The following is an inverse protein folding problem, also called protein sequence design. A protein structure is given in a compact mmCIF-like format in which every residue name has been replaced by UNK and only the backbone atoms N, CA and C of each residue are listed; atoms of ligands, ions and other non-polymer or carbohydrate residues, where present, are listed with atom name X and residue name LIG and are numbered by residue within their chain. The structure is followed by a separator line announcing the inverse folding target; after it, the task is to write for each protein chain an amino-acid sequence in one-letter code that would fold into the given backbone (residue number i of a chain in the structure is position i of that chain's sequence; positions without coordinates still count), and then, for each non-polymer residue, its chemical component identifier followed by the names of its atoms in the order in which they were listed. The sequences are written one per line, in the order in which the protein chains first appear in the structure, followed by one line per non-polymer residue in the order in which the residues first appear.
data_IF_829405454648
#
_entry.id   IF_829405454648
#
_cell.length_a   1.000
_cell.length_b   1.000
_cell.length_c   1.000
_cell.angle_alpha   90.00
_cell.angle_beta   90.00
_cell.angle_gamma   90.00
#
_symmetry.space_group_name_H-M   'P 1'
#
loop_
_entity.id
_entity.type
_entity.pdbx_description
1 polymer ?
#
# COMPACT_ATOMS: atom_id res chain seq x y z
N UNK A 1 9.08 2.85 -7.63
CA UNK A 1 8.65 4.09 -6.79
C UNK A 1 10.17 4.53 -5.75
N UNK A 2 10.31 5.92 -5.86
CA UNK A 2 11.34 6.27 -4.89
C UNK A 2 11.27 7.28 -3.96
N UNK A 3 11.12 7.17 -2.78
CA UNK A 3 10.81 8.43 -1.80
C UNK A 3 10.80 8.53 -0.07
N UNK A 4 10.73 9.82 0.69
CA UNK A 4 11.12 9.76 1.66
C UNK A 4 9.87 10.58 2.76
N UNK A 5 9.72 9.71 3.32
CA UNK A 5 9.06 10.08 4.78
C UNK A 5 9.76 10.55 5.93
N UNK A 6 9.85 12.38 6.52
CA UNK A 6 10.38 12.70 7.40
C UNK A 6 9.83 13.91 8.39
N UNK A 7 9.75 13.31 9.29
CA UNK A 7 8.88 14.33 10.38
C UNK A 7 9.77 14.51 12.33
N UNK A 8 9.52 15.14 12.70
CA UNK A 8 9.71 15.47 13.93
C UNK A 8 9.41 14.29 14.49
N UNK A 9 10.63 13.72 15.40
CA UNK A 9 9.83 12.71 16.17
C UNK A 9 9.88 11.35 16.00
N UNK A 10 9.75 10.36 16.71
CA UNK A 10 9.60 8.94 16.68
C UNK A 10 8.06 8.35 15.87
N UNK A 11 7.15 8.99 16.01
CA UNK A 11 5.92 8.33 15.63
C UNK A 11 5.49 9.87 14.63
N UNK A 12 4.41 9.40 13.50
CA UNK A 12 4.04 10.67 12.65
C UNK A 12 3.31 9.80 11.29
N UNK A 13 2.09 10.45 10.93
CA UNK A 13 1.10 9.54 10.63
C UNK A 13 0.81 10.58 8.91
N UNK A 14 0.05 10.44 8.31
CA UNK A 14 -1.15 8.99 8.23
C UNK A 14 0.32 8.39 7.29
N UNK A 15 0.89 8.81 6.08
CA UNK A 15 1.69 7.73 5.44
C UNK A 15 1.48 8.29 4.24
N UNK A 16 1.51 7.77 3.43
CA UNK A 16 1.52 7.65 1.55
C UNK A 16 0.84 6.16 0.71
N UNK A 17 0.31 6.88 -0.44
CA UNK A 17 -0.25 5.41 -1.25
C UNK A 17 0.23 5.57 -2.65
N UNK A 18 0.42 4.70 -3.45
CA UNK A 18 1.08 3.90 -4.73
C UNK A 18 -0.38 3.65 -5.22
N UNK A 19 -1.63 4.57 -6.37
CA UNK A 19 -2.34 4.13 -7.22
C UNK A 19 -2.06 3.51 -8.56
N UNK A 20 -3.21 2.48 -8.81
CA UNK A 20 -3.14 2.04 -10.00
C UNK A 20 -4.78 1.42 -10.42
N UNK A 21 -5.52 2.85 -10.88
CA UNK A 21 -6.83 2.94 -10.98
C UNK A 21 -7.78 3.04 -12.61
N UNK A 22 -8.32 2.43 -12.50
CA UNK A 22 -9.29 2.72 -14.20
C UNK A 22 -9.65 4.49 -14.14
N UNK A 23 -9.48 5.26 -12.84
CA UNK A 23 -9.79 6.68 -13.55
C UNK A 23 -8.87 7.24 -12.33
N UNK A 24 -8.31 8.60 -12.32
CA UNK A 24 -7.82 9.54 -12.18
C UNK A 24 -8.77 9.73 -10.76
N UNK A 25 -8.49 9.29 -9.62
CA UNK A 25 -9.56 9.66 -8.47
C UNK A 25 -9.57 11.31 -7.82
N UNK A 26 -10.32 11.43 -7.43
CA UNK A 26 -10.57 12.79 -6.63
C UNK A 26 -9.91 12.21 -4.91
N UNK A 27 -9.47 13.84 -4.52
CA UNK A 27 -9.05 13.64 -2.97
C UNK A 27 -10.15 12.96 -2.03
N UNK A 28 -10.31 12.80 -1.01
CA UNK A 28 -10.47 12.00 0.01
C UNK A 28 -9.78 11.37 0.67
N UNK A 29 -10.47 10.84 2.15
CA UNK A 29 -9.57 10.45 3.19
C UNK A 29 -8.56 9.26 3.00
N UNK A 30 -8.65 8.69 2.41
CA UNK A 30 -6.98 7.33 2.22
C UNK A 30 -6.44 7.96 1.61
N UNK A 31 -5.41 8.14 2.49
CA UNK A 31 -4.02 8.95 1.75
C UNK A 31 -4.20 9.66 1.04
N UNK A 32 -4.67 10.52 1.09
CA UNK A 32 -4.92 11.81 0.34
C UNK A 32 -6.19 11.63 -1.12
N UNK A 33 -6.39 10.47 -1.37
CA UNK A 33 -7.15 10.19 -2.34
C UNK A 33 -8.82 9.46 -1.79
N UNK A 34 -9.53 9.34 -3.17
CA UNK A 34 -11.05 8.77 -2.82
C UNK A 34 -10.95 7.27 -1.83
N UNK A 35 -12.19 7.07 -0.86
CA UNK A 35 -12.30 5.89 0.04
C UNK A 35 -12.71 4.76 -0.81
N UNK A 36 -13.19 4.91 -2.71
CA UNK A 36 -13.75 3.75 -3.19
C UNK A 36 -13.13 3.92 -4.19
N UNK A 37 -12.49 2.78 -4.97
CA UNK A 37 -11.77 2.81 -6.22
C UNK A 37 -11.52 1.64 -6.48
N UNK A 38 -11.18 1.13 -7.96
CA UNK A 38 -11.44 0.44 -8.85
C UNK A 38 -10.60 0.02 -9.23
N UNK A 39 -9.37 -0.83 -8.79
CA UNK A 39 -7.98 -1.51 -8.96
C UNK A 39 -7.29 -1.30 -7.92
N UNK A 40 -5.80 -1.23 -8.22
CA UNK A 40 -4.80 -1.28 -6.53
C UNK A 40 -4.29 -0.27 -5.94
N UNK A 41 -4.48 -0.29 -4.64
CA UNK A 41 -3.37 0.52 -4.07
C UNK A 41 -2.63 -0.49 -3.34
N UNK A 42 -1.61 0.49 -3.14
CA UNK A 42 -0.06 0.18 -2.53
C UNK A 42 0.04 1.29 -1.63
N UNK A 43 -0.42 0.98 0.11
CA UNK A 43 -0.13 1.60 1.25
C UNK A 43 1.18 1.44 1.98
N UNK A 44 2.18 2.95 2.07
CA UNK A 44 2.89 2.86 3.02
C UNK A 44 2.34 3.69 4.33
N UNK A 45 1.88 2.55 5.50
CA UNK A 45 1.42 3.53 6.37
C UNK A 45 2.08 3.39 7.49
N UNK A 46 2.32 5.02 8.33
CA UNK A 46 3.20 4.99 9.08
C UNK A 46 2.30 5.05 10.94
N UNK A 47 1.24 5.38 10.65
CA UNK A 47 0.26 5.37 12.11
C UNK A 47 0.16 4.37 12.20
N UNK A 48 -0.39 3.83 13.62
CA UNK A 48 -0.64 2.49 14.11
C UNK A 48 -2.15 2.79 14.58
N UNK A 49 -3.41 2.58 13.73
CA UNK A 49 -4.28 3.41 14.56
C UNK A 49 -5.41 1.89 15.09
N UNK A 50 -5.02 0.70 15.03
CA UNK A 50 -5.39 -0.39 15.42
C UNK A 50 -4.63 -0.75 17.00
N UNK A 51 -3.39 0.41 17.30
CA UNK A 51 -2.70 0.00 18.56
C UNK A 51 -2.43 -1.41 18.71
N UNK A 52 -1.75 -2.60 17.22
CA UNK A 52 -1.01 -3.38 17.37
C UNK A 52 0.49 -3.24 17.37
N UNK A 53 0.75 -2.26 17.33
CA UNK A 53 2.20 -1.77 17.03
C UNK A 53 2.99 -2.96 15.89
N UNK A 54 2.45 -2.71 14.33
CA UNK A 54 2.83 -3.09 13.71
C UNK A 54 2.90 -2.24 12.72
N UNK A 55 3.35 -0.66 12.71
CA UNK A 55 3.56 0.07 11.63
C UNK A 55 5.31 0.37 11.94
N UNK A 56 5.68 1.20 10.85
CA UNK A 56 5.24 1.50 9.60
C UNK A 56 4.93 0.04 8.70
N UNK A 57 4.06 0.22 7.93
CA UNK A 57 3.65 -1.18 7.34
C UNK A 57 3.31 -0.98 5.73
N UNK A 58 4.09 -2.15 5.22
CA UNK A 58 4.12 -1.32 3.20
C UNK A 58 2.81 -2.54 3.01
N UNK A 59 1.72 -2.40 2.81
CA UNK A 59 0.62 -3.43 2.04
C UNK A 59 0.09 -3.18 0.88
N UNK A 60 -0.46 -4.28 0.28
CA UNK A 60 -1.44 -4.22 -1.14
C UNK A 60 -2.67 -4.75 -0.80
N UNK A 61 -3.47 -3.48 -1.28
CA UNK A 61 -4.96 -3.80 -1.54
C UNK A 61 -5.33 -3.92 -2.74
N UNK A 62 -6.58 -4.61 -3.53
CA UNK A 62 -7.40 -4.36 -3.88
C UNK A 62 -8.85 -3.98 -4.22
N UNK A 63 -9.44 -2.82 -4.45
CA UNK A 63 -10.94 -2.46 -4.61
C UNK A 63 -11.53 -3.16 -5.95
N UNK A 64 -12.90 -3.53 -5.73
CA UNK A 64 -13.73 -3.61 -7.19
C UNK A 64 -15.05 -2.34 -7.26
N UNK A 65 -14.39 -0.74 -6.09
CA UNK A 65 -15.32 -0.16 -6.33
C UNK A 65 -16.21 0.31 -5.35
N UNK A 66 -16.43 -0.91 -4.43
CA UNK A 66 -17.17 -0.84 -3.79
C UNK A 66 -17.11 -0.69 -2.20
N UNK A 67 -15.72 -1.43 -1.88
CA UNK A 67 -15.55 -1.19 -0.31
C UNK A 67 -14.99 -0.23 -0.13
N UNK A 68 -15.12 0.63 1.34
CA UNK A 68 -14.65 1.64 1.87
C UNK A 68 -13.37 0.91 2.92
N UNK A 69 -12.54 1.92 2.53
CA UNK A 69 -10.72 1.73 3.36
C UNK A 69 -11.43 1.71 4.72
N UNK A 70 -11.27 0.58 5.69
CA UNK A 70 -11.14 0.64 7.29
C UNK A 70 -9.81 1.22 7.77
N UNK A 71 -9.70 2.53 8.13
CA UNK A 71 -8.81 2.90 8.96
C UNK A 71 -8.99 2.60 10.15
N UNK A 72 -9.68 2.06 10.57
CA UNK A 72 -9.54 1.88 12.30
C UNK A 72 -8.91 0.48 12.46
N UNK A 73 -8.90 -0.46 11.55
CA UNK A 73 -7.60 -1.75 11.61
C UNK A 73 -6.74 -1.71 10.36
N UNK A 74 -6.31 -0.43 10.09
CA UNK A 74 -5.28 -0.22 9.05
C UNK A 74 -5.50 -0.79 8.13
N UNK A 75 -6.87 -1.41 7.54
CA UNK A 75 -7.04 -2.27 6.30
C UNK A 75 -6.99 -3.48 6.26
N UNK A 76 -5.83 -4.10 8.02
CA UNK A 76 -5.54 -5.12 7.42
C UNK A 76 -6.07 -6.60 7.38
N UNK A 77 -8.03 -6.44 7.48
CA UNK A 77 -8.64 -7.20 7.19
C UNK A 77 -9.36 -6.81 5.41
N UNK A 78 -8.20 -6.43 4.81
CA UNK A 78 -8.91 -6.02 3.39
C UNK A 78 -7.69 -6.35 2.51
N UNK A 79 -6.54 -5.90 3.18
CA UNK A 79 -5.37 -6.19 2.64
C UNK A 79 -5.04 -7.35 1.61
N UNK A 80 -4.42 -7.84 0.50
CA UNK A 80 -3.65 -9.22 0.27
C UNK A 80 -2.35 -9.39 0.23
N UNK A 81 -1.77 -8.58 1.39
CA UNK A 81 -0.23 -9.08 2.06
C UNK A 81 0.59 -7.60 2.16
N UNK A 82 1.14 -7.98 2.88
CA UNK A 82 1.91 -6.71 3.33
C UNK A 82 3.61 -6.98 4.11
N UNK A 83 4.06 -6.10 4.38
CA UNK A 83 5.51 -6.64 5.18
C UNK A 83 5.96 -5.16 6.23
N UNK A 84 6.12 -5.71 7.49
CA UNK A 84 6.72 -4.28 8.49
C UNK A 84 8.14 -3.88 8.19
N UNK A 85 8.26 -2.32 7.28
CA UNK A 85 9.23 -2.13 6.87
C UNK A 85 8.95 -0.62 7.24
N UNK A 86 9.95 -0.01 7.91
CA UNK A 86 10.65 1.18 8.77
C UNK A 86 10.81 1.99 7.70
N UNK A 87 10.03 2.96 6.94
CA UNK A 87 10.41 3.88 5.99
C UNK A 87 10.53 5.44 5.99
N UNK A 88 10.40 5.23 7.72
CA UNK A 88 9.97 7.20 7.97
C UNK A 88 11.88 7.47 8.40
N UNK A 89 12.30 8.32 8.53
CA UNK A 89 13.47 9.27 9.14
C UNK A 89 14.92 8.28 8.50
N UNK A 90 14.60 7.69 7.43
CA UNK A 90 15.49 6.68 7.29
C UNK A 90 16.88 7.61 6.26
N UNK A 91 18.39 7.54 7.19
CA UNK A 91 19.22 7.93 6.45
C UNK A 91 19.04 7.70 4.55
N UNK A 92 18.46 6.79 3.74
CA UNK A 92 18.44 6.93 2.57
C UNK A 92 17.03 7.00 2.22
N UNK A 93 16.72 7.07 1.03
CA UNK A 93 15.57 7.32 0.25
C UNK A 93 15.13 5.91 0.30
N UNK A 94 13.88 5.72 0.77
CA UNK A 94 12.94 3.90 0.75
C UNK A 94 12.46 3.84 -0.81
N UNK A 95 12.52 2.58 -1.01
CA UNK A 95 12.35 2.03 -2.39
C UNK A 95 10.87 1.32 -2.55
N UNK A 96 9.94 1.40 -3.51
CA UNK A 96 9.43 0.32 -3.77
C UNK A 96 9.07 0.07 -4.88
N UNK A 97 9.30 -0.94 -5.30
CA UNK A 97 8.98 -1.77 -6.71
C UNK A 97 7.71 -2.71 -6.78
N UNK A 98 6.59 -2.48 -8.06
CA UNK A 98 5.70 -2.89 -8.26
C UNK A 98 5.84 -3.20 -9.42
N UNK A 99 5.64 -4.55 -9.60
CA UNK A 99 5.92 -5.52 -10.71
C UNK A 99 4.31 -6.57 -11.08
N UNK A 100 3.71 -6.16 -12.20
CA UNK A 100 2.64 -6.70 -12.32
C UNK A 100 3.23 -7.92 -13.52
N UNK A 101 3.40 -8.98 -13.76
CA UNK A 101 3.21 -9.93 -14.79
C UNK A 101 3.05 -10.75 -14.79
N UNK A 102 2.52 -11.50 -16.18
CA UNK A 102 1.64 -12.92 -16.06
C UNK A 102 0.82 -12.98 -15.30
N UNK A 103 -0.11 -12.31 -14.59
CA UNK A 103 -0.98 -12.27 -13.52
C UNK A 103 -0.58 -12.31 -12.33
N UNK A 104 0.70 -12.64 -12.06
CA UNK A 104 1.36 -12.12 -10.66
C UNK A 104 1.78 -10.67 -10.23
N UNK A 105 1.34 -10.38 -9.31
CA UNK A 105 1.53 -8.85 -8.45
C UNK A 105 2.66 -9.67 -7.21
N UNK A 106 3.87 -8.45 -7.39
CA UNK A 106 5.23 -8.61 -6.57
C UNK A 106 5.54 -7.37 -6.53
N UNK A 107 5.36 -7.05 -5.04
CA UNK A 107 5.88 -6.04 -4.13
C UNK A 107 6.74 -6.19 -3.43
N UNK A 108 8.10 -5.23 -3.46
CA UNK A 108 9.17 -5.44 -3.34
C UNK A 108 9.38 -3.73 -2.37
N UNK A 109 9.72 -3.76 -0.57
CA UNK A 109 10.18 -3.00 -0.18
C UNK A 109 11.36 -2.68 0.56
N UNK A 110 12.03 -2.05 0.21
CA UNK A 110 13.39 -1.88 0.41
C UNK A 110 13.68 0.12 1.13
N UNK A 111 14.82 -0.15 2.32
CA UNK A 111 14.88 0.89 2.81
C UNK A 111 16.31 1.01 2.99
N UNK A 112 16.69 0.84 2.45
CA UNK A 112 18.95 0.84 2.66
C UNK A 112 19.45 -0.32 2.70
N UNK A 113 19.12 -1.38 3.76
CA UNK A 113 19.84 -2.38 4.04
C UNK A 113 19.39 -3.40 4.51
N UNK A 114 17.22 -3.22 3.82
CA UNK A 114 16.84 -3.93 4.45
C UNK A 114 15.54 -4.24 3.29
N UNK A 115 14.82 -5.63 2.98
CA UNK A 115 14.50 -5.67 1.82
C UNK A 115 12.90 -6.57 2.47
N UNK A 116 11.99 -6.42 1.96
CA UNK A 116 10.82 -7.37 1.90
C UNK A 116 10.58 -7.39 0.43
N UNK A 117 9.83 -8.65 0.13
CA UNK A 117 9.32 -8.80 -1.09
C UNK A 117 8.26 -10.03 -0.80
N UNK A 118 7.11 -9.81 -1.33
CA UNK A 118 5.88 -10.61 -1.34
C UNK A 118 5.51 -10.46 -2.54
N UNK A 119 4.27 -11.80 -2.64
CA UNK A 119 3.84 -11.74 -3.85
C UNK A 119 1.96 -12.79 -2.77
N UNK A 120 1.36 -12.20 -3.23
CA UNK A 120 -0.05 -12.32 -2.71
C UNK A 120 -0.02 -13.85 -2.92
N UNK A 121 -0.50 -14.67 -2.33
CA UNK A 121 -0.73 -16.13 -2.60
C UNK A 121 -2.11 -16.01 -3.49
N UNK A 122 -3.06 -15.20 -3.17
CA UNK A 122 -3.98 -14.81 -3.41
C UNK A 122 -4.40 -13.73 -4.67
N UNK A 123 -3.46 -14.14 -5.79
CA UNK A 123 -4.02 -13.43 -6.85
C UNK A 123 -5.25 -13.65 -7.41
N UNK A 124 -6.39 -13.29 -6.32
CA UNK A 124 -8.17 -14.12 -6.87
C UNK A 124 -8.17 -13.77 -8.07
N UNK A 125 -8.85 -14.66 -9.28
CA UNK A 125 -9.24 -14.28 -10.53
C UNK A 125 -9.61 -13.07 -10.58
N UNK A 126 -10.05 -12.71 -9.71
CA UNK A 126 -11.24 -10.72 -9.78
C UNK A 126 -9.81 -10.13 -9.97
N UNK A 127 -8.61 -10.33 -8.50
CA UNK A 127 -7.41 -9.14 -8.86
C UNK A 127 -6.77 -9.27 -10.18
N UNK A 128 -6.78 -10.47 -10.64
CA UNK A 128 -6.36 -10.60 -12.19
C UNK A 128 -7.09 -10.47 -13.19
N UNK A 129 -8.32 -10.19 -12.73
CA UNK A 129 -9.42 -9.82 -14.21
C UNK A 129 -9.19 -8.11 -13.93
N UNK A 130 -9.66 -7.57 -12.55
CA UNK A 130 -9.49 -5.92 -12.46
C UNK A 130 -8.12 -5.23 -12.94
N UNK A 131 -6.92 -5.88 -12.88
CA UNK A 131 -6.02 -5.28 -12.93
C UNK A 131 -5.36 -6.03 -14.71
N UNK A 132 -5.82 -6.78 -15.06
CA UNK A 132 -5.92 -6.38 -16.70
C UNK A 132 -7.19 -5.75 -17.75
N UNK A 133 -8.02 -5.63 -17.38
CA UNK A 133 -8.68 -4.70 -17.46
C UNK A 133 -8.29 -3.27 -18.22
N UNK A 134 -7.40 -2.88 -17.07
CA UNK A 134 -6.69 -1.69 -17.14
C UNK A 134 -5.49 -1.55 -18.03
N UNK A 135 -5.66 -2.37 -19.41
CA UNK A 135 -4.67 -2.41 -20.73
C UNK A 135 -5.58 -2.21 -21.90
#
# INVERSE_FOLDING_TARGET
MVFRVTGRGRLGADGLAFWYTDRRMPSGPVFGSSDKWLGLGVFMDSFDNDNKNNNPYVMAMVNDGLKEYDHNSDGSNQQLSGCLRDFRNNPFPARVKIEYYKNVLTVMAHTGNWECSWTPSTTTTRTTTLMSWLW
#
